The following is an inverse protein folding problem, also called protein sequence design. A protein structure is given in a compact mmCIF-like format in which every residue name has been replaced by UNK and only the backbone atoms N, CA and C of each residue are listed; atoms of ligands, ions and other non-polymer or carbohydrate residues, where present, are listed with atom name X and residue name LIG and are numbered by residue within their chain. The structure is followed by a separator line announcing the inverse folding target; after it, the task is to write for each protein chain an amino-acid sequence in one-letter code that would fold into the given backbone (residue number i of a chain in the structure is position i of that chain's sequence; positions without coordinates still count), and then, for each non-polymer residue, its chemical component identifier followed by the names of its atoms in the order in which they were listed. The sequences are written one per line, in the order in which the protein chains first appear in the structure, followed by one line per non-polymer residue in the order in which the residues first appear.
data_IF_366991414880
#
_entry.id   IF_366991414880
#
_cell.length_a   1.000
_cell.length_b   1.000
_cell.length_c   1.000
_cell.angle_alpha   90.00
_cell.angle_beta   90.00
_cell.angle_gamma   90.00
#
_symmetry.space_group_name_H-M   'P 1'
#
loop_
_entity.id
_entity.type
_entity.pdbx_description
1 polymer ?
#
# COMPACT_ATOMS: atom_id res chain seq x y z
N UNK A 1 12.68 -7.15 20.77
CA UNK A 1 12.65 -6.57 19.31
C UNK A 1 11.73 -5.99 19.33
N UNK A 2 11.46 -4.70 18.96
CA UNK A 2 10.60 -3.56 18.31
C UNK A 2 10.29 -3.83 16.75
N UNK A 3 8.93 -3.90 16.42
CA UNK A 3 7.98 -4.50 15.26
C UNK A 3 7.75 -3.03 14.50
N UNK A 4 7.28 -2.98 13.20
CA UNK A 4 6.21 -2.23 12.50
C UNK A 4 5.85 -3.22 11.62
N UNK A 5 4.57 -2.13 10.63
CA UNK A 5 4.27 -3.07 9.48
C UNK A 5 4.31 -1.76 8.76
N UNK A 6 4.94 -1.26 7.54
CA UNK A 6 4.67 -0.94 6.43
C UNK A 6 3.91 -1.91 5.26
N UNK A 7 3.16 -0.33 4.91
CA UNK A 7 2.07 -0.93 3.63
C UNK A 7 2.55 0.32 2.36
N UNK A 8 2.95 -0.52 1.36
CA UNK A 8 3.83 0.04 0.56
C UNK A 8 3.01 0.08 -0.51
N UNK A 9 2.17 1.72 -1.11
CA UNK A 9 1.65 1.96 -2.05
C UNK A 9 0.43 1.01 -2.59
N UNK A 10 -0.73 0.80 -1.88
CA UNK A 10 -1.89 -0.10 -1.83
C UNK A 10 -2.61 1.07 -2.18
N UNK A 11 -2.36 1.96 -3.30
CA UNK A 11 -3.01 3.06 -3.77
C UNK A 11 -3.92 2.11 -5.24
N UNK A 12 -5.21 2.94 -5.17
CA UNK A 12 -5.58 2.79 -6.33
C UNK A 12 -5.35 2.23 -7.80
N UNK A 13 -3.94 3.00 -7.92
CA UNK A 13 -3.61 3.29 -9.67
C UNK A 13 -2.76 1.67 -9.80
N UNK A 14 -2.45 0.73 -8.42
CA UNK A 14 -1.92 0.02 -8.35
C UNK A 14 -2.81 -1.22 -8.42
N UNK A 15 -3.98 -1.06 -7.50
CA UNK A 15 -4.86 -2.03 -6.51
C UNK A 15 -6.07 -2.46 -8.08
N UNK A 16 -6.30 -1.33 -8.87
CA UNK A 16 -7.55 -1.41 -9.49
C UNK A 16 -7.54 -1.66 -10.55
N UNK A 17 -8.31 -2.59 -11.44
CA UNK A 17 -7.98 -2.86 -12.88
C UNK A 17 -8.20 -1.27 -13.68
N UNK A 18 -8.84 -0.27 -13.04
CA UNK A 18 -8.57 0.91 -13.95
C UNK A 18 -7.65 1.55 -13.81
N UNK A 19 -6.61 1.51 -12.98
CA UNK A 19 -5.34 2.19 -12.14
C UNK A 19 -4.44 2.01 -13.43
N UNK A 20 -3.86 3.18 -13.38
CA UNK A 20 -2.79 3.44 -14.83
C UNK A 20 -1.45 2.71 -14.61
N UNK A 21 -1.57 1.92 -12.76
CA UNK A 21 -0.03 1.24 -13.58
C UNK A 21 -0.70 -0.26 -12.68
N UNK A 22 -2.07 -0.89 -13.04
CA UNK A 22 -2.85 -1.82 -12.15
C UNK A 22 -1.70 -3.20 -12.58
N UNK A 23 -1.37 -3.57 -11.45
CA UNK A 23 -0.60 -4.43 -10.77
C UNK A 23 -1.56 -6.17 -10.74
N UNK A 24 -1.99 -7.04 -11.70
CA UNK A 24 -2.82 -8.18 -11.62
C UNK A 24 -3.03 -9.26 -10.06
N UNK A 25 -1.73 -8.79 -9.35
CA UNK A 25 -1.26 -9.79 -8.20
C UNK A 25 -1.51 -8.69 -7.28
N UNK A 26 -1.96 -7.73 -7.28
CA UNK A 26 -2.15 -6.36 -6.24
C UNK A 26 -3.30 -7.15 -5.07
N UNK A 27 -4.33 -7.57 -6.04
CA UNK A 27 -5.85 -8.00 -5.75
C UNK A 27 -5.40 -9.27 -4.61
N UNK A 28 -4.40 -10.11 -4.77
CA UNK A 28 -4.54 -11.45 -3.86
C UNK A 28 -3.51 -11.10 -2.56
N UNK A 29 -3.63 -9.65 -2.05
CA UNK A 29 -2.82 -9.63 -0.80
C UNK A 29 -3.72 -8.98 -0.22
N UNK A 30 -4.75 -8.35 -0.28
CA UNK A 30 -6.02 -7.16 0.17
C UNK A 30 -5.95 -7.89 1.24
N UNK A 31 -6.65 -9.23 1.12
CA UNK A 31 -7.27 -10.15 2.90
C UNK A 31 -6.06 -10.36 3.24
N UNK A 32 -4.59 -10.70 3.59
CA UNK A 32 -3.84 -10.99 3.96
C UNK A 32 -3.29 -9.94 4.34
N UNK A 33 -3.36 -8.61 3.68
CA UNK A 33 -2.82 -7.34 4.15
C UNK A 33 -3.82 -7.02 5.65
N UNK A 34 -5.14 -7.18 5.20
CA UNK A 34 -6.47 -6.68 6.16
C UNK A 34 -5.90 -7.77 7.66
N UNK A 35 -5.89 -8.86 7.64
CA UNK A 35 -5.66 -10.19 8.85
C UNK A 35 -4.36 -9.21 8.89
N UNK A 36 -2.80 -9.14 8.29
CA UNK A 36 -1.95 -8.53 9.38
C UNK A 36 -2.34 -7.27 9.85
N UNK A 37 -2.81 -6.41 9.32
CA UNK A 37 -3.46 -4.88 9.84
C UNK A 37 -3.78 -5.35 11.20
N UNK A 38 -5.00 -6.06 11.16
CA UNK A 38 -5.65 -6.18 12.41
C UNK A 38 -5.28 -6.48 13.34
N UNK A 39 -4.02 -8.10 13.10
CA UNK A 39 -3.02 -8.06 14.68
C UNK A 39 -2.22 -7.49 14.73
N UNK A 40 -1.56 -6.69 14.01
CA UNK A 40 -0.83 -5.22 14.16
C UNK A 40 -2.05 -4.20 15.34
N UNK A 41 -2.91 -3.69 15.12
CA UNK A 41 -3.67 -2.50 15.42
C UNK A 41 -3.96 -3.35 16.88
N UNK A 42 -3.98 -4.49 17.43
CA UNK A 42 -4.83 -5.70 18.46
C UNK A 42 -3.09 -5.75 19.12
N UNK A 43 -1.95 -5.32 18.82
CA UNK A 43 -0.86 -5.59 19.54
C UNK A 43 -0.25 -4.18 20.04
N UNK A 44 -0.67 -3.10 19.45
CA UNK A 44 -0.07 -1.73 19.54
C UNK A 44 1.04 -1.80 18.83
N UNK A 45 1.51 -2.51 17.49
CA UNK A 45 2.34 -2.68 16.42
C UNK A 45 2.06 -0.96 15.46
N UNK A 46 3.11 -0.37 15.67
CA UNK A 46 3.39 0.83 14.44
C UNK A 46 2.83 0.39 12.96
N UNK A 47 1.91 0.87 12.65
CA UNK A 47 1.92 0.92 11.13
C UNK A 47 1.82 2.12 10.22
N UNK A 48 2.49 2.02 9.51
CA UNK A 48 2.22 3.28 8.35
C UNK A 48 2.33 2.76 7.39
N UNK A 49 1.43 3.68 6.36
CA UNK A 49 1.15 3.76 5.22
C UNK A 49 2.37 4.55 4.05
N UNK A 50 2.49 4.34 2.73
CA UNK A 50 3.09 4.97 1.94
C UNK A 50 2.22 5.21 0.76
N UNK A 51 2.63 6.22 0.00
CA UNK A 51 2.37 6.75 -0.79
C UNK A 51 2.90 7.24 -1.78
N UNK A 52 2.86 6.47 -3.28
CA UNK A 52 3.38 7.13 -4.22
C UNK A 52 2.70 8.56 -4.76
N UNK A 53 3.36 9.45 -4.59
CA UNK A 53 3.33 10.75 -5.00
C UNK A 53 3.64 11.31 -5.90
N UNK A 54 3.46 12.46 -6.98
CA UNK A 54 4.11 12.91 -7.92
C UNK A 54 3.26 14.71 -8.24
N UNK A 55 4.16 15.57 -8.35
CA UNK A 55 3.82 16.85 -8.69
C UNK A 55 3.22 16.40 -9.99
N UNK A 56 1.96 17.70 -10.52
CA UNK A 56 2.04 17.82 -11.86
C UNK A 56 3.19 18.22 -12.85
N UNK A 57 3.68 18.60 -12.39
CA UNK A 57 5.08 18.90 -13.37
C UNK A 57 6.50 17.98 -12.74
N UNK A 58 6.18 16.58 -12.23
CA UNK A 58 6.96 15.32 -11.93
C UNK A 58 7.92 15.03 -13.41
N UNK A 59 9.08 15.26 -13.67
CA UNK A 59 10.47 14.42 -14.44
C UNK A 59 9.79 12.83 -14.26
N UNK A 60 9.65 12.46 -13.60
CA UNK A 60 9.24 10.94 -13.95
C UNK A 60 8.06 10.60 -14.70
N UNK A 61 7.04 11.66 -14.87
CA UNK A 61 6.19 11.37 -15.67
C UNK A 61 5.76 12.42 -17.01
N UNK A 62 7.24 13.39 -17.49
CA UNK A 62 6.59 14.27 -18.09
C UNK A 62 7.79 13.94 -19.73
#
# INVERSE_FOLDING_TARGET
KESAILVIDMQKDFCYSSGSLFVEWSKKIVDDLNKLLKRGRERGVSIVFTQDWHSPDDPEFS
#
